data_IF_164558888696
#
_entry.id   IF_164558888696
#
_cell.length_a   1.000
_cell.length_b   1.000
_cell.length_c   1.000
_cell.angle_alpha   90.00
_cell.angle_beta   90.00
_cell.angle_gamma   90.00
#
_symmetry.space_group_name_H-M   'P 1'
#
loop_
_entity.id
_entity.type
_entity.pdbx_description
1 polymer ?
#
# COMPACT_ATOMS: atom_id res chain seq x y z
N UNK A 1 -0.81 -52.75 -0.87
CA UNK A 1 -0.93 -51.71 -0.58
C UNK A 1 -2.78 -51.88 -0.21
N UNK A 2 -3.12 -51.02 1.05
CA UNK A 2 -4.96 -51.07 1.51
C UNK A 2 -5.36 -49.87 0.86
N UNK A 3 -6.88 -49.81 0.67
CA UNK A 3 -6.85 -48.55 -0.43
C UNK A 3 -6.55 -47.37 0.84
N UNK A 4 -6.37 -47.65 1.80
CA UNK A 4 -6.28 -46.41 3.19
C UNK A 4 -4.27 -45.72 3.01
N UNK A 5 -3.67 -46.41 2.54
CA UNK A 5 -2.59 -46.38 1.82
C UNK A 5 -2.46 -46.05 1.17
N UNK A 6 -2.81 -45.87 -0.06
CA UNK A 6 -2.70 -45.26 -1.52
C UNK A 6 -3.39 -44.27 -1.58
N UNK A 7 -4.87 -43.71 -0.41
CA UNK A 7 -4.86 -42.41 -0.52
C UNK A 7 -3.83 -41.44 -0.07
N UNK A 8 -3.54 -42.13 1.65
CA UNK A 8 -2.66 -41.13 2.20
C UNK A 8 -1.53 -41.00 1.16
N UNK A 9 -1.24 -41.81 0.63
CA UNK A 9 0.52 -41.67 -0.21
C UNK A 9 -0.24 -40.28 -1.68
N UNK A 10 -1.55 -40.63 -2.34
CA UNK A 10 -1.50 -39.63 -3.16
C UNK A 10 -2.08 -38.26 -2.54
N UNK A 11 -2.62 -38.12 -1.25
CA UNK A 11 -2.61 -37.13 -0.10
C UNK A 11 -1.33 -36.14 0.04
N UNK A 12 -0.58 -37.11 0.52
CA UNK A 12 1.00 -36.46 0.76
C UNK A 12 1.68 -35.94 -0.31
N UNK A 13 1.23 -36.78 -1.12
CA UNK A 13 2.40 -36.58 -2.51
C UNK A 13 1.61 -34.97 -3.19
N UNK A 14 0.40 -35.10 -3.12
CA UNK A 14 -0.31 -33.76 -3.81
C UNK A 14 0.14 -32.63 -2.61
N UNK A 15 0.35 -32.93 -1.33
CA UNK A 15 0.99 -31.76 -0.79
C UNK A 15 2.00 -31.42 -0.95
N UNK A 16 3.18 -32.21 -1.14
CA UNK A 16 4.75 -32.38 -1.37
C UNK A 16 4.69 -31.20 -2.68
N UNK A 17 3.85 -31.22 -3.74
CA UNK A 17 3.77 -30.88 -5.40
C UNK A 17 3.39 -29.39 -5.33
N UNK A 18 2.22 -29.19 -4.67
CA UNK A 18 1.66 -27.71 -4.08
C UNK A 18 2.31 -26.86 -3.38
N UNK A 19 3.70 -27.57 -2.99
CA UNK A 19 4.45 -26.98 -1.58
C UNK A 19 5.91 -25.97 -2.99
N UNK A 20 6.19 -26.05 -4.54
CA UNK A 20 6.63 -25.99 -5.03
C UNK A 20 6.07 -24.63 -5.73
N UNK A 21 4.45 -24.43 -5.30
CA UNK A 21 4.48 -22.77 -6.31
C UNK A 21 4.72 -22.08 -5.36
N UNK A 22 5.03 -20.91 -5.97
CA UNK A 22 5.07 -19.45 -5.32
C UNK A 22 3.66 -18.82 -4.83
N UNK A 23 2.96 -19.24 -4.81
CA UNK A 23 1.52 -18.62 -4.61
C UNK A 23 1.24 -18.99 -3.03
N UNK A 24 1.31 -17.99 -2.42
CA UNK A 24 0.77 -18.58 -0.37
C UNK A 24 -0.26 -19.24 -0.87
N UNK A 25 -1.79 -18.10 -1.90
CA UNK A 25 -3.03 -18.70 -1.70
C UNK A 25 -3.23 -19.96 -2.29
N UNK A 26 -2.59 -20.42 -3.20
CA UNK A 26 -2.75 -21.69 -4.00
C UNK A 26 -2.17 -22.81 -2.90
N UNK A 27 -0.97 -22.37 -2.73
CA UNK A 27 -0.55 -23.51 -0.98
C UNK A 27 -1.92 -23.60 -0.23
N UNK A 28 -2.44 -22.22 -0.37
CA UNK A 28 -3.30 -22.59 1.65
C UNK A 28 -4.79 -23.35 0.79
N UNK A 29 -5.31 -23.09 -0.64
CA UNK A 29 -6.18 -23.57 -0.99
C UNK A 29 -6.43 -25.45 -1.55
N UNK A 30 -4.84 -25.58 -1.40
CA UNK A 30 -4.26 -27.16 -1.78
C UNK A 30 -4.44 -27.65 -0.87
N UNK A 31 -3.48 -27.00 0.61
CA UNK A 31 -3.84 -27.95 1.57
C UNK A 31 -5.19 -27.68 2.16
N UNK A 32 -6.55 -26.99 1.77
CA UNK A 32 -7.40 -27.38 2.04
C UNK A 32 -8.07 -28.52 1.72
N UNK A 33 -7.98 -28.91 0.47
CA UNK A 33 -8.56 -30.17 -0.52
C UNK A 33 -7.70 -31.56 -0.10
N UNK A 34 -6.75 -31.05 0.39
CA UNK A 34 -6.24 -31.99 1.04
C UNK A 34 -6.59 -32.46 2.38
N UNK A 35 -6.84 -31.43 3.17
CA UNK A 35 -7.21 -31.73 4.49
C UNK A 35 -8.90 -32.18 4.72
N UNK A 36 -9.43 -31.97 3.65
CA UNK A 36 -10.93 -32.38 3.03
C UNK A 36 -10.46 -33.90 2.36
N UNK A 37 -10.00 -34.42 1.85
CA UNK A 37 -9.52 -35.54 1.11
C UNK A 37 -8.76 -36.63 2.67
N UNK A 38 -8.13 -36.06 3.47
CA UNK A 38 -8.14 -36.47 5.13
C UNK A 38 -9.69 -36.87 6.03
N UNK A 39 -10.07 -35.85 5.79
CA UNK A 39 -11.37 -35.46 6.71
C UNK A 39 -12.58 -37.31 6.10
N UNK A 40 -12.50 -36.87 5.05
CA UNK A 40 -13.15 -38.35 4.28
C UNK A 40 -12.66 -39.50 4.73
N UNK A 41 -11.21 -39.48 4.27
CA UNK A 41 -10.64 -40.80 4.96
C UNK A 41 -11.13 -41.22 6.21
N UNK A 42 -10.88 -40.34 7.19
CA UNK A 42 -11.02 -41.30 8.45
C UNK A 42 -12.35 -41.33 8.59
N UNK A 43 -13.45 -40.61 8.33
CA UNK A 43 -15.02 -41.23 7.83
C UNK A 43 -15.22 -42.35 7.67
N UNK A 44 -14.26 -42.94 6.26
CA UNK A 44 -14.27 -44.13 5.53
C UNK A 44 -13.97 -45.05 6.15
N UNK A 45 -12.75 -44.69 7.07
CA UNK A 45 -11.86 -46.01 7.52
C UNK A 45 -12.64 -46.17 8.86
N UNK A 46 -13.12 -45.56 9.90
CA UNK A 46 -14.12 -45.62 10.82
C UNK A 46 -13.32 -44.79 12.40
N UNK A 47 -13.99 -44.12 13.23
CA UNK A 47 -12.91 -43.19 14.12
C UNK A 47 -12.66 -44.54 15.04
N UNK A 48 -12.82 -45.35 15.32
CA UNK A 48 -12.41 -46.75 16.05
C UNK A 48 -11.14 -46.93 15.67
N UNK A 49 -10.44 -46.67 14.86
CA UNK A 49 -9.29 -46.74 14.80
C UNK A 49 -8.65 -46.36 15.06
N UNK A 50 -6.86 -46.48 15.53
CA UNK A 50 -5.94 -45.90 16.10
C UNK A 50 -6.10 -44.55 15.16
N UNK A 51 -5.53 -43.48 15.89
CA UNK A 51 -5.67 -42.41 15.20
C UNK A 51 -6.16 -41.52 14.31
N UNK A 52 -7.16 -42.10 13.74
CA UNK A 52 -8.33 -41.52 13.13
C UNK A 52 -8.95 -40.33 13.76
N UNK A 53 -9.26 -40.51 14.95
CA UNK A 53 -10.19 -39.19 15.70
C UNK A 53 -9.40 -37.93 15.26
N UNK A 54 -7.76 -38.15 15.71
CA UNK A 54 -6.60 -36.93 15.53
C UNK A 54 -6.62 -36.54 14.32
N UNK A 55 -6.76 -37.15 13.33
CA UNK A 55 -6.36 -37.23 11.89
C UNK A 55 -7.96 -36.04 11.74
N UNK A 56 -8.98 -36.42 11.83
CA UNK A 56 -10.49 -35.92 11.96
C UNK A 56 -10.30 -34.48 12.39
N UNK A 57 -9.81 -34.43 13.41
CA UNK A 57 -9.92 -33.18 14.50
C UNK A 57 -8.66 -32.16 13.64
N UNK A 58 -7.17 -32.78 13.25
CA UNK A 58 -6.36 -31.99 12.82
C UNK A 58 -6.69 -31.70 11.33
N UNK A 59 -7.87 -32.08 10.62
CA UNK A 59 -8.07 -31.90 9.55
C UNK A 59 -9.25 -30.77 9.26
N UNK A 60 -9.71 -30.74 10.41
CA UNK A 60 -11.35 -29.45 10.26
C UNK A 60 -9.91 -28.33 10.88
N UNK A 61 -9.68 -28.89 12.20
CA UNK A 61 -8.61 -27.35 12.22
C UNK A 61 -7.70 -27.10 11.43
N UNK A 62 -6.86 -27.35 10.76
CA UNK A 62 -6.17 -27.16 9.62
C UNK A 62 -7.03 -26.49 8.15
N UNK A 63 -8.08 -26.95 7.78
CA UNK A 63 -8.69 -26.16 6.99
C UNK A 63 -9.42 -24.91 7.57
N UNK A 64 -9.95 -24.67 8.70
CA UNK A 64 -10.42 -23.66 9.21
C UNK A 64 -9.48 -22.60 9.05
N UNK A 65 -8.17 -22.79 9.60
CA UNK A 65 -7.21 -22.12 9.91
C UNK A 65 -6.73 -21.57 8.36
N UNK A 66 -6.91 -22.72 8.01
CA UNK A 66 -6.37 -22.01 6.39
C UNK A 66 -7.80 -21.31 5.34
N UNK A 67 -8.46 -21.66 5.65
CA UNK A 67 -9.55 -20.32 5.14
C UNK A 67 -10.01 -19.50 5.72
N UNK A 68 -9.59 -19.21 7.17
CA UNK A 68 -9.25 -17.91 7.71
C UNK A 68 -8.34 -16.89 7.08
N UNK A 69 -6.88 -17.79 6.98
CA UNK A 69 -5.73 -16.94 6.26
C UNK A 69 -6.11 -16.44 5.03
N UNK A 70 -6.51 -17.12 3.83
CA UNK A 70 -7.12 -16.95 3.09
C UNK A 70 -8.28 -15.48 2.87
N UNK A 71 -9.59 -15.69 3.73
CA UNK A 71 -10.06 -14.57 4.33
C UNK A 71 -9.52 -13.48 4.29
N UNK A 72 -8.69 -13.41 5.17
CA UNK A 72 -7.55 -11.95 5.60
C UNK A 72 -7.23 -11.59 4.64
N UNK A 73 -6.28 -12.72 3.82
CA UNK A 73 -5.91 -11.67 2.98
C UNK A 73 -6.67 -11.15 1.58
N UNK A 74 -7.42 -11.66 1.68
CA UNK A 74 -8.76 -11.24 0.22
C UNK A 74 -9.36 -9.82 0.92
N UNK A 75 -9.85 -9.52 2.25
CA UNK A 75 -10.18 -8.61 3.28
C UNK A 75 -8.71 -7.44 3.12
N UNK A 76 -7.65 -8.19 3.44
CA UNK A 76 -6.21 -6.96 3.62
C UNK A 76 -6.11 -6.50 2.31
N UNK A 77 -6.49 -6.98 1.09
CA UNK A 77 -6.33 -6.65 -0.10
C UNK A 77 -7.68 -5.93 -0.62
N UNK A 78 -8.60 -5.77 -0.11
CA UNK A 78 -9.59 -5.26 -0.20
C UNK A 78 -9.63 -3.58 0.16
N UNK A 79 -10.61 -2.84 -0.55
CA UNK A 79 -10.74 -1.81 -0.12
C UNK A 79 -11.99 -1.52 1.03
N UNK A 80 -12.49 -2.43 1.43
CA UNK A 80 -13.30 -2.92 2.54
C UNK A 80 -12.06 -2.81 3.96
N UNK A 81 -10.85 -2.77 3.94
CA UNK A 81 -9.66 -2.72 4.93
C UNK A 81 -9.28 -1.07 5.51
N UNK A 82 -10.24 -0.40 4.44
CA UNK A 82 -9.62 1.31 4.64
C UNK A 82 -10.95 1.77 5.07
N UNK A 83 -10.91 2.56 6.13
CA UNK A 83 -12.14 3.67 6.48
C UNK A 83 -12.55 4.18 5.14
N UNK A 84 -13.98 4.55 5.61
CA UNK A 84 -14.77 4.93 4.13
C UNK A 84 -14.10 6.41 3.84
N UNK A 85 -13.80 7.48 4.36
CA UNK A 85 -13.36 8.71 4.39
C UNK A 85 -11.99 8.48 3.67
N UNK A 86 -11.12 7.87 3.57
CA UNK A 86 -9.92 7.75 3.07
C UNK A 86 -10.31 6.98 1.59
N UNK A 87 -11.65 6.44 1.50
CA UNK A 87 -11.72 5.47 -0.28
C UNK A 87 -11.59 6.78 -1.42
N UNK A 88 -11.66 7.90 -1.02
CA UNK A 88 -11.78 8.82 -2.48
C UNK A 88 -10.75 9.00 -2.27
N UNK A 89 -9.51 9.48 -1.48
CA UNK A 89 -8.41 9.62 -1.48
C UNK A 89 -7.42 8.57 -2.09
N UNK A 90 -7.72 7.16 -1.52
CA UNK A 90 -6.85 6.28 -2.16
C UNK A 90 -7.51 6.13 -3.80
N UNK A 91 -8.45 6.05 -3.79
CA UNK A 91 -8.98 6.30 -5.62
C UNK A 91 -8.39 6.88 -6.77
N UNK A 92 -8.34 8.24 -6.11
CA UNK A 92 -7.72 9.17 -6.77
C UNK A 92 -6.31 9.33 -7.07
N UNK A 93 -5.91 9.24 -5.81
CA UNK A 93 -4.19 9.72 -5.82
C UNK A 93 -3.00 8.43 -5.40
N UNK A 94 -3.81 6.88 -4.73
CA UNK A 94 -2.97 6.12 -4.23
C UNK A 94 -3.58 4.80 -4.98
N UNK A 95 -4.22 5.19 -6.00
CA UNK A 95 -4.78 3.44 -6.64
C UNK A 95 -3.55 2.70 -7.16
N UNK A 96 -2.61 2.96 -7.32
CA UNK A 96 -1.63 2.15 -7.67
C UNK A 96 -0.82 1.23 -6.14
N UNK A 97 -1.03 1.88 -5.00
CA UNK A 97 -0.86 0.79 -3.89
C UNK A 97 -2.22 -0.47 -3.95
N UNK A 98 -1.62 -1.26 -3.19
CA UNK A 98 -2.79 -2.31 -3.02
C UNK A 98 -3.40 -1.59 -1.44
N UNK A 99 -4.73 -1.86 -1.38
CA UNK A 99 -5.38 -0.92 0.07
C UNK A 99 -4.45 -1.71 1.53
N UNK A 100 -3.83 -2.17 1.28
CA UNK A 100 -2.90 -3.08 2.95
C UNK A 100 -1.68 -2.19 3.08
N UNK A 101 -1.13 -1.60 1.27
CA UNK A 101 0.30 -0.86 1.01
C UNK A 101 -0.09 0.38 1.77
N UNK A 102 -1.41 0.57 1.04
CA UNK A 102 -1.72 2.23 1.17
C UNK A 102 -1.88 2.10 2.39
N UNK A 103 -2.73 1.49 3.60
CA UNK A 103 -2.71 1.54 5.08
C UNK A 103 -1.76 1.60 5.43
N UNK A 104 -0.31 1.10 5.21
CA UNK A 104 0.74 1.15 5.75
C UNK A 104 1.25 2.72 5.46
N UNK A 105 1.42 3.21 4.51
CA UNK A 105 1.65 4.32 3.69
C UNK A 105 1.30 5.51 4.79
N UNK A 106 -0.01 5.15 4.75
CA UNK A 106 -1.00 6.10 5.35
C UNK A 106 -0.82 6.34 7.49
N UNK A 107 -0.48 5.45 7.51
CA UNK A 107 -0.41 5.02 9.28
C UNK A 107 1.08 5.79 9.52
N UNK A 108 1.95 5.78 8.74
CA UNK A 108 3.42 6.38 8.79
C UNK A 108 3.31 8.08 8.93
N UNK A 109 2.03 8.57 8.20
CA UNK A 109 2.19 9.81 7.85
C UNK A 109 1.55 10.63 9.07
N UNK A 110 1.76 11.97 9.45
CA UNK A 110 1.43 12.98 10.64
C UNK A 110 -0.08 13.92 9.99
N UNK A 111 -1.05 13.86 9.96
CA UNK A 111 -2.29 14.53 9.97
C UNK A 111 -1.95 15.91 10.57
N UNK A 112 -1.65 16.83 10.14
CA UNK A 112 -0.96 18.26 10.45
C UNK A 112 -2.44 19.02 9.21
N UNK A 113 -2.55 20.51 10.36
CA UNK A 113 -3.42 21.44 9.50
C UNK A 113 -2.62 22.63 9.87
N UNK A 114 -2.04 23.33 8.75
CA UNK A 114 -0.83 24.77 8.56
C UNK A 114 -1.03 26.31 8.05
N UNK A 115 -1.19 26.68 8.68
CA UNK A 115 -1.18 28.14 8.04
C UNK A 115 0.07 28.69 7.78
N UNK A 116 0.06 29.52 7.01
CA UNK A 116 1.70 30.59 7.01
C UNK A 116 2.31 30.23 5.71
N UNK A 117 3.74 29.84 6.29
CA UNK A 117 5.24 29.15 5.95
C UNK A 117 5.03 27.77 5.93
N UNK A 118 5.20 26.94 5.03
CA UNK A 118 5.01 25.36 4.97
C UNK A 118 6.26 24.65 4.08
N UNK A 119 6.85 25.54 3.47
CA UNK A 119 8.00 24.86 2.66
C UNK A 119 9.12 26.53 3.05
N UNK A 120 10.27 26.74 3.26
CA UNK A 120 11.24 27.79 2.88
C UNK A 120 12.21 27.22 1.89
N UNK A 121 12.41 28.65 0.64
CA UNK A 121 13.10 28.16 -0.14
C UNK A 121 14.87 27.68 0.40
N UNK A 122 15.85 27.40 -0.83
CA UNK A 122 17.35 27.19 -0.27
C UNK A 122 17.25 26.18 0.92
N UNK A 123 16.80 25.74 1.73
CA UNK A 123 16.31 24.94 3.11
C UNK A 123 16.77 23.45 2.38
N UNK A 124 17.51 22.50 3.38
CA UNK A 124 17.28 20.85 3.30
C UNK A 124 16.25 20.63 3.91
N UNK A 125 14.96 20.05 2.99
CA UNK A 125 13.61 19.68 3.68
C UNK A 125 13.98 18.31 3.57
N UNK A 126 13.09 17.57 5.41
CA UNK A 126 13.55 16.70 5.22
C UNK A 126 11.93 16.04 5.73
N UNK A 127 10.94 16.60 5.10
CA UNK A 127 9.27 15.71 4.88
C UNK A 127 9.39 15.91 3.46
N UNK A 128 8.69 14.67 3.57
CA UNK A 128 7.51 15.13 1.99
C UNK A 128 6.01 15.19 2.44
N UNK A 129 5.33 15.97 1.87
CA UNK A 129 4.20 16.65 2.38
C UNK A 129 3.15 16.46 0.71
N UNK A 130 1.78 16.19 1.25
CA UNK A 130 0.40 15.66 0.31
C UNK A 130 -0.69 16.86 1.03
N UNK A 131 -0.94 17.59 -0.02
CA UNK A 131 -2.02 18.48 0.22
C UNK A 131 -3.25 17.92 0.15
N UNK A 132 -3.77 17.65 1.28
CA UNK A 132 -5.48 16.85 1.64
C UNK A 132 -6.33 17.88 0.79
N UNK A 133 -6.64 19.06 1.67
CA UNK A 133 -7.58 19.97 1.58
C UNK A 133 -6.48 21.72 1.41
N UNK A 134 -7.12 22.83 1.24
CA UNK A 134 -6.71 23.65 0.84
C UNK A 134 -6.06 24.33 -0.30
N UNK A 135 -4.97 25.43 -0.84
CA UNK A 135 -4.68 25.77 -2.04
C UNK A 135 -3.50 26.47 -1.40
N UNK A 136 -2.65 25.93 -1.49
CA UNK A 136 -1.02 26.50 -0.89
C UNK A 136 -0.43 27.15 -2.00
N UNK A 137 0.31 28.56 -2.31
CA UNK A 137 0.83 29.45 -2.90
C UNK A 137 2.45 28.62 -3.56
N UNK A 138 3.10 28.72 -4.15
CA UNK A 138 4.19 28.77 -4.54
C UNK A 138 4.84 29.55 -4.83
N UNK A 139 5.91 30.42 -4.09
CA UNK A 139 6.50 31.81 -4.43
C UNK A 139 7.90 31.06 -5.34
N UNK A 140 7.92 31.55 -6.43
CA UNK A 140 8.98 31.66 -7.24
C UNK A 140 10.67 32.62 -7.21
N UNK A 141 11.62 32.57 -7.19
CA UNK A 141 12.50 33.26 -7.13
C UNK A 141 12.23 34.90 -7.80
N UNK A 142 11.33 34.97 -8.78
CA UNK A 142 11.15 36.26 -9.55
C UNK A 142 9.93 36.95 -9.52
N UNK A 143 9.69 36.44 -7.87
CA UNK A 143 8.29 37.41 -7.51
C UNK A 143 7.13 36.60 -8.25
N UNK A 144 6.97 35.51 -9.42
CA UNK A 144 6.03 34.89 -10.02
C UNK A 144 5.21 33.99 -8.87
N UNK A 145 3.89 34.18 -8.25
CA UNK A 145 2.86 33.30 -7.21
C UNK A 145 2.74 32.22 -8.30
N UNK A 146 2.34 30.74 -7.60
CA UNK A 146 1.39 29.84 -8.35
C UNK A 146 0.75 29.34 -7.82
N UNK A 147 -0.82 29.30 -7.81
CA UNK A 147 -1.76 28.48 -7.11
C UNK A 147 -1.98 27.49 -6.79
N UNK A 148 -1.81 26.89 -6.37
CA UNK A 148 -2.09 25.16 -6.45
C UNK A 148 -3.96 25.00 -6.52
N UNK A 149 -4.08 24.36 -7.02
CA UNK A 149 -6.03 24.25 -6.86
C UNK A 149 -6.04 22.53 -6.42
N UNK A 150 -5.05 21.33 -6.29
CA UNK A 150 -5.75 20.43 -6.44
C UNK A 150 -4.50 19.72 -5.54
N UNK A 151 -5.12 18.34 -4.54
CA UNK A 151 -4.25 17.80 -4.17
C UNK A 151 -2.80 17.53 -4.66
N UNK A 152 -1.75 18.17 -3.56
CA UNK A 152 -0.42 18.21 -4.63
C UNK A 152 0.32 17.29 -3.65
N UNK A 153 1.91 17.26 -4.03
CA UNK A 153 2.73 16.83 -3.46
C UNK A 153 3.60 17.76 -3.38
N UNK A 154 4.40 18.21 -2.00
CA UNK A 154 5.24 19.47 -1.94
C UNK A 154 6.18 18.73 -1.16
N UNK A 155 7.28 19.47 -1.56
CA UNK A 155 8.89 18.78 -0.90
C UNK A 155 9.45 17.35 -1.68
N UNK A 156 8.52 17.23 -3.11
CA UNK A 156 8.94 16.16 -3.77
C UNK A 156 10.69 16.27 -4.39
N UNK A 157 10.92 17.20 -4.99
CA UNK A 157 11.82 17.65 -5.66
C UNK A 157 13.18 17.06 -4.61
N UNK A 158 13.21 17.71 -3.22
CA UNK A 158 14.23 17.38 -2.16
C UNK A 158 14.17 15.96 -1.58
N UNK A 159 13.24 15.47 -1.18
CA UNK A 159 12.69 14.39 -1.61
C UNK A 159 13.42 12.86 -2.32
N UNK A 160 13.25 13.17 -3.31
CA UNK A 160 13.58 12.91 -4.87
C UNK A 160 15.26 12.59 -4.63
N UNK A 161 15.86 13.90 -4.88
CA UNK A 161 17.52 14.29 -5.08
C UNK A 161 18.32 14.17 -3.94
N UNK A 162 17.45 14.44 -3.15
CA UNK A 162 18.24 15.11 -1.71
C UNK A 162 18.45 16.35 -1.41
N UNK A 163 18.47 17.23 -2.77
CA UNK A 163 18.72 18.87 -2.60
C UNK A 163 17.85 19.57 -1.87
N UNK A 164 18.33 20.75 -2.05
CA UNK A 164 17.80 22.03 -1.50
C UNK A 164 16.12 22.33 -2.18
N UNK A 165 15.50 22.65 -0.95
CA UNK A 165 14.57 23.17 -1.56
C UNK A 165 14.06 24.40 -2.74
N UNK A 166 13.53 24.28 -3.77
CA UNK A 166 13.66 25.58 -5.03
C UNK A 166 13.12 26.62 -4.78
N UNK A 167 11.99 26.98 -3.95
CA UNK A 167 10.70 27.67 -3.93
C UNK A 167 10.26 27.83 -2.37
N UNK A 168 9.97 28.95 -2.07
CA UNK A 168 9.22 29.10 -0.72
C UNK A 168 7.49 28.36 -0.90
N UNK A 169 7.07 27.82 0.13
CA UNK A 169 5.40 27.13 -0.42
C UNK A 169 4.45 27.89 0.86
N UNK A 170 3.96 28.50 0.72
CA UNK A 170 2.73 29.53 1.72
C UNK A 170 1.89 29.28 1.52
N UNK A 171 0.84 29.76 2.47
CA UNK A 171 -0.46 29.64 2.08
C UNK A 171 -0.96 31.01 2.34
N UNK A 172 -2.37 31.33 2.02
CA UNK A 172 -3.02 32.49 2.15
C UNK A 172 -3.35 32.50 3.94
N UNK A 173 -3.11 33.90 4.19
CA UNK A 173 -3.29 34.18 5.71
C UNK A 173 -4.12 33.74 6.19
N UNK A 174 -5.44 33.60 5.88
CA UNK A 174 -7.06 33.32 5.99
C UNK A 174 -6.86 31.81 5.71
N UNK A 175 -6.43 30.97 4.93
CA UNK A 175 -6.65 29.80 4.90
C UNK A 175 -5.56 28.53 5.52
N UNK A 176 -5.92 27.94 6.06
CA UNK A 176 -5.57 26.65 6.44
C UNK A 176 -5.29 25.17 5.42
N UNK A 177 -4.06 24.65 5.62
CA UNK A 177 -3.95 23.54 4.66
C UNK A 177 -3.74 22.08 5.43
N UNK A 178 -4.52 21.34 5.06
CA UNK A 178 -4.60 19.98 5.50
C UNK A 178 -3.23 18.95 4.76
N UNK A 179 -2.82 18.41 5.61
CA UNK A 179 -2.12 17.88 5.07
C UNK A 179 -1.29 16.28 5.51
N UNK A 180 -0.65 15.49 4.76
CA UNK A 180 -0.30 14.66 5.50
C UNK A 180 1.33 14.29 5.35
N UNK A 181 1.92 14.36 6.05
CA UNK A 181 3.36 14.63 6.52
C UNK A 181 4.35 13.90 6.51
N UNK A 182 4.94 12.89 6.10
CA UNK A 182 6.07 11.92 6.06
C UNK A 182 7.25 12.54 6.42
N UNK A 183 8.11 12.21 7.57
CA UNK A 183 9.64 12.61 7.93
C UNK A 183 10.51 11.16 6.85
N UNK A 184 11.63 12.07 6.79
CA UNK A 184 12.74 11.08 6.51
C UNK A 184 12.93 9.73 7.31
N UNK A 185 13.03 9.77 8.61
CA UNK A 185 13.25 8.54 9.31
C UNK A 185 11.74 7.18 8.96
N UNK A 186 10.73 7.95 8.54
CA UNK A 186 9.91 7.33 8.46
C UNK A 186 9.43 6.60 6.90
N UNK A 187 10.09 7.18 5.99
CA UNK A 187 10.74 6.80 4.90
C UNK A 187 11.70 6.20 4.65
N UNK A 188 12.62 5.86 5.64
CA UNK A 188 13.56 5.10 5.73
C UNK A 188 13.39 3.51 5.76
N UNK A 189 12.29 4.25 7.32
CA UNK A 189 12.07 2.87 8.41
C UNK A 189 10.88 2.14 7.23
N UNK A 190 9.92 2.78 6.20
CA UNK A 190 9.37 1.64 5.59
C UNK A 190 9.87 1.64 4.18
N UNK A 191 11.65 1.92 3.67
CA UNK A 191 12.37 1.83 3.19
C UNK A 191 12.94 0.18 3.04
N UNK A 192 13.21 0.06 4.17
CA UNK A 192 13.77 -0.97 5.20
C UNK A 192 13.06 -2.17 5.02
N UNK A 193 11.30 -2.09 6.03
CA UNK A 193 10.90 -3.22 5.72
C UNK A 193 9.63 -3.22 4.87
N UNK A 194 9.36 -2.68 3.70
CA UNK A 194 8.29 -2.38 2.82
C UNK A 194 8.89 -1.69 1.47
N UNK A 195 10.06 -2.46 0.92
CA UNK A 195 10.58 -1.49 -0.14
C UNK A 195 9.95 -1.21 -1.20
N UNK A 196 8.79 -2.38 -1.66
CA UNK A 196 7.78 -1.89 -2.54
C UNK A 196 6.88 -0.79 -2.28
N UNK A 197 6.50 -0.46 -1.49
CA UNK A 197 5.93 0.43 -1.04
C UNK A 197 6.69 1.66 -1.51
N UNK A 198 7.68 2.08 -1.26
CA UNK A 198 8.63 3.34 -1.53
C UNK A 198 8.87 3.48 -3.18
N UNK A 199 8.88 2.17 -3.56
CA UNK A 199 8.80 2.52 -5.27
C UNK A 199 7.86 2.86 -5.89
N UNK A 200 6.47 2.34 -5.09
CA UNK A 200 5.66 2.96 -5.86
C UNK A 200 5.42 3.99 -5.23
N UNK A 201 5.60 4.69 -4.22
CA UNK A 201 5.70 6.06 -3.86
C UNK A 201 6.68 7.26 -4.85
N UNK A 202 7.67 6.53 -4.81
CA UNK A 202 8.46 7.40 -5.76
C UNK A 202 8.50 7.74 -7.39
N UNK A 203 7.54 6.79 -7.77
CA UNK A 203 6.76 6.43 -9.22
C UNK A 203 5.82 7.33 -8.96
N UNK A 204 4.55 7.57 -7.98
CA UNK A 204 3.32 8.30 -7.90
C UNK A 204 4.66 9.82 -7.94
N UNK A 205 5.39 10.27 -7.29
CA UNK A 205 6.02 11.48 -6.88
C UNK A 205 6.34 11.70 -8.20
N UNK A 206 7.14 10.76 -8.99
CA UNK A 206 7.73 11.38 -10.22
C UNK A 206 6.67 11.76 -11.36
N UNK A 207 5.86 10.83 -11.43
CA UNK A 207 4.55 10.78 -12.13
C UNK A 207 3.52 12.73 -11.72
N UNK A 208 3.57 12.93 -10.87
CA UNK A 208 3.36 14.13 -10.10
C UNK A 208 3.64 15.26 -10.96
N UNK A 209 5.42 15.02 -10.31
CA UNK A 209 6.51 16.20 -10.72
C UNK A 209 6.31 16.45 -12.82
N UNK A 210 6.35 15.51 -13.46
CA UNK A 210 6.04 15.41 -14.37
C UNK A 210 5.01 16.20 -14.78
N UNK A 211 3.93 16.41 -14.57
CA UNK A 211 2.56 16.75 -14.92
C UNK A 211 2.66 18.20 -14.22
N UNK A 212 3.50 18.50 -13.83
CA UNK A 212 3.41 20.21 -12.92
C UNK A 212 4.69 20.60 -14.12
N UNK A 213 5.58 19.77 -14.63
CA UNK A 213 6.55 20.38 -15.69
C UNK A 213 6.28 20.37 -16.62
N UNK A 214 4.96 19.44 -17.68
CA UNK A 214 4.15 20.00 -18.67
C UNK A 214 2.86 20.76 -18.39
N UNK A 215 2.43 21.17 -16.95
CA UNK A 215 1.40 22.03 -16.70
C UNK A 215 2.18 23.87 -17.16
N UNK A 216 3.16 24.08 -16.52
CA UNK A 216 4.57 25.06 -16.39
C UNK A 216 4.93 25.36 -17.56
N UNK A 217 4.53 24.18 -18.84
CA UNK A 217 5.10 24.27 -20.07
C UNK A 217 4.26 25.03 -21.19
N UNK A 218 2.85 24.21 -20.84
CA UNK A 218 1.82 25.23 -21.43
C UNK A 218 1.57 26.50 -20.90
N UNK A 219 1.88 26.97 -19.70
CA UNK A 219 1.31 28.51 -19.36
C UNK A 219 2.84 29.31 -20.05
N UNK A 220 3.81 28.83 -19.96
CA UNK A 220 4.72 29.68 -21.10
C UNK A 220 4.23 29.78 -22.30
N UNK A 221 4.09 29.13 -22.83
CA UNK A 221 3.78 28.68 -24.48
C UNK A 221 2.43 29.97 -24.65
N UNK A 222 1.50 29.58 -23.87
CA UNK A 222 0.09 30.47 -23.86
C UNK A 222 0.19 32.04 -23.65
N UNK A 223 1.86 32.27 -22.65
CA UNK A 223 2.37 33.82 -22.50
C UNK A 223 3.62 34.26 -23.50
N UNK A 224 3.78 33.47 -24.49
CA UNK A 224 4.71 34.02 -25.75
C UNK A 224 4.06 34.14 -27.26
N UNK A 225 2.50 33.46 -27.10
CA UNK A 225 1.70 33.91 -28.45
C UNK A 225 0.55 34.91 -28.24
N UNK A 226 0.74 35.84 -26.97
CA UNK A 226 -0.29 36.98 -27.37
C UNK A 226 0.85 37.85 -27.35
#
# INVERSE_FOLDING_TARGET
MSFTDTAMLILSTTLTICYLSSSIIFIRAALIVVQVGYFFLAIYTGLDQPGMTAILILSITNSFINGFKIAQYYYENSILCLPKDLHSLYKDEFHLFSPKEFKILYRKANYEERSGELISANQTFKNLMFVLEGSPVIRLKKGKEIKLTKRVWLGEMSFLRGEVTSADVLTEPTENVKLLIWNKYDIIDLQEKQPIVIEKLKYIIANSLAEKIRYSNTLIESTFFR
#
